data_IF_419815314177
#
_entry.id   IF_419815314177
#
_cell.length_a   1.000
_cell.length_b   1.000
_cell.length_c   1.000
_cell.angle_alpha   90.00
_cell.angle_beta   90.00
_cell.angle_gamma   90.00
#
_symmetry.space_group_name_H-M   'P 1'
#
loop_
_entity.id
_entity.type
_entity.pdbx_description
1 polymer ?
#
# COMPACT_ATOMS: atom_id res chain seq x y z
N UNK A 1 -1.39 -25.67 -5.25
CA UNK A 1 -2.60 -25.37 -6.54
C UNK A 1 -2.08 -24.04 -7.33
N UNK A 2 -1.97 -24.06 -8.49
CA UNK A 2 -1.49 -23.08 -9.28
C UNK A 2 -2.87 -22.05 -9.29
N UNK A 3 -1.78 -20.70 -9.44
CA UNK A 3 -2.95 -19.70 -9.57
C UNK A 3 -3.34 -19.40 -10.88
N UNK A 4 -4.28 -19.61 -11.51
CA UNK A 4 -4.61 -18.66 -12.78
C UNK A 4 -5.79 -17.57 -13.29
N UNK A 5 -4.43 -16.28 -13.42
CA UNK A 5 -5.50 -15.25 -13.92
C UNK A 5 -6.25 -15.37 -15.01
N UNK A 6 -7.64 -15.17 -14.94
CA UNK A 6 -8.55 -15.32 -16.05
C UNK A 6 -8.78 -13.82 -16.22
N UNK A 7 -8.36 -12.51 -15.77
CA UNK A 7 -9.17 -11.86 -16.15
C UNK A 7 -8.05 -10.55 -17.01
N UNK A 8 -8.16 -9.79 -17.75
CA UNK A 8 -7.75 -8.53 -18.24
C UNK A 8 -7.85 -7.53 -16.77
N UNK A 9 -7.39 -6.29 -17.43
CA UNK A 9 -7.59 -5.29 -16.41
C UNK A 9 -8.89 -4.51 -16.02
N UNK A 10 -9.50 -4.74 -17.68
CA UNK A 10 -10.80 -4.09 -17.79
C UNK A 10 -11.77 -4.82 -17.84
N UNK A 11 -11.30 -6.25 -16.84
CA UNK A 11 -12.28 -7.12 -16.56
C UNK A 11 -13.09 -8.31 -17.68
N UNK A 12 -12.13 -8.30 -18.77
CA UNK A 12 -12.56 -9.11 -19.77
C UNK A 12 -11.89 -10.38 -19.68
N UNK A 13 -12.28 -11.18 -19.83
CA UNK A 13 -11.76 -12.70 -19.90
C UNK A 13 -10.26 -12.63 -20.74
N UNK A 14 -9.17 -13.04 -20.35
CA UNK A 14 -8.08 -13.14 -20.89
C UNK A 14 -8.02 -14.63 -22.13
N UNK A 15 -6.47 -14.65 -22.19
CA UNK A 15 -6.28 -15.69 -23.38
C UNK A 15 -6.33 -17.32 -22.46
N UNK A 16 -6.00 -17.09 -21.03
CA UNK A 16 -6.45 -18.09 -20.14
C UNK A 16 -7.92 -18.90 -20.13
N UNK A 17 -8.90 -17.82 -20.64
CA UNK A 17 -10.21 -18.08 -20.91
C UNK A 17 -10.81 -19.10 -22.21
N UNK A 18 -9.37 -19.16 -23.05
CA UNK A 18 -9.83 -20.05 -24.01
C UNK A 18 -10.90 -19.46 -24.94
N UNK A 19 -11.93 -20.55 -25.26
CA UNK A 19 -12.85 -20.04 -25.79
C UNK A 19 -13.72 -18.98 -25.39
N UNK A 20 -13.51 -18.23 -24.49
CA UNK A 20 -14.11 -17.16 -24.04
C UNK A 20 -13.39 -16.29 -23.82
N UNK A 21 -12.17 -15.73 -24.33
CA UNK A 21 -11.36 -14.62 -24.19
C UNK A 21 -11.61 -13.37 -25.38
N UNK A 22 -12.00 -12.36 -24.55
CA UNK A 22 -12.44 -11.09 -25.14
C UNK A 22 -13.98 -10.93 -24.67
N UNK A 23 -14.50 -11.76 -24.07
CA UNK A 23 -15.78 -11.60 -23.55
C UNK A 23 -16.04 -11.13 -22.06
N UNK A 24 -16.97 -10.04 -22.46
CA UNK A 24 -17.03 -9.99 -20.26
C UNK A 24 -17.15 -10.33 -19.73
N UNK A 25 -17.19 -10.46 -18.63
CA UNK A 25 -17.21 -11.49 -17.35
C UNK A 25 -18.48 -12.03 -17.08
N UNK A 26 -19.66 -10.94 -17.40
CA UNK A 26 -21.08 -11.49 -16.86
C UNK A 26 -21.33 -12.10 -18.50
N UNK A 27 -20.72 -12.42 -19.67
CA UNK A 27 -21.91 -12.91 -20.80
C UNK A 27 -20.73 -13.81 -20.45
N UNK A 28 -19.09 -14.13 -20.57
CA UNK A 28 -18.75 -14.94 -19.90
C UNK A 28 -19.10 -16.07 -19.14
N UNK A 29 -19.63 -15.93 -17.78
CA UNK A 29 -20.77 -16.79 -16.64
C UNK A 29 -21.80 -17.27 -17.52
N UNK A 30 -22.13 -16.58 -18.60
CA UNK A 30 -23.93 -16.34 -19.01
C UNK A 30 -23.04 -18.35 -19.94
N UNK A 31 -22.25 -17.87 -20.62
CA UNK A 31 -22.18 -19.03 -21.67
C UNK A 31 -21.42 -20.04 -21.12
N UNK A 32 -20.58 -19.96 -19.88
CA UNK A 32 -19.86 -21.26 -19.40
C UNK A 32 -20.97 -22.04 -18.65
N UNK A 33 -22.46 -21.01 -18.57
CA UNK A 33 -23.14 -21.87 -17.72
C UNK A 33 -24.34 -22.90 -18.63
N UNK A 34 -24.31 -22.10 -20.15
CA UNK A 34 -25.14 -22.87 -21.10
C UNK A 34 -24.26 -23.70 -21.40
N UNK A 35 -22.84 -23.79 -21.84
CA UNK A 35 -22.16 -25.03 -22.71
C UNK A 35 -21.67 -25.92 -21.35
N UNK A 36 -21.87 -25.68 -20.21
CA UNK A 36 -22.10 -26.93 -18.72
C UNK A 36 -23.37 -27.49 -19.18
N UNK A 37 -24.40 -26.86 -19.44
CA UNK A 37 -25.99 -27.58 -19.16
C UNK A 37 -25.78 -28.69 -20.38
N UNK A 38 -25.52 -27.91 -21.79
CA UNK A 38 -25.23 -28.61 -23.40
C UNK A 38 -24.15 -29.98 -22.82
N UNK A 39 -23.29 -29.58 -21.84
CA UNK A 39 -22.38 -31.17 -21.53
C UNK A 39 -22.80 -31.80 -20.66
N UNK A 40 -24.47 -31.91 -20.58
CA UNK A 40 -25.16 -32.84 -19.03
C UNK A 40 -24.25 -32.75 -17.43
N UNK A 41 -23.32 -31.49 -17.50
CA UNK A 41 -22.13 -31.52 -16.47
C UNK A 41 -22.81 -30.59 -15.14
N UNK A 42 -24.02 -29.51 -15.13
CA UNK A 42 -25.54 -29.28 -14.38
C UNK A 42 -26.43 -29.94 -14.05
N UNK A 43 -25.96 -30.60 -12.48
CA UNK A 43 -27.01 -31.35 -12.13
C UNK A 43 -27.86 -30.71 -11.55
N UNK A 44 -28.20 -29.18 -11.18
CA UNK A 44 -29.35 -28.42 -10.56
C UNK A 44 -29.11 -26.98 -10.46
N UNK A 45 -29.73 -25.80 -11.05
CA UNK A 45 -29.98 -24.90 -10.71
C UNK A 45 -30.56 -24.04 -9.87
N UNK A 46 -30.34 -23.45 -8.81
CA UNK A 46 -31.51 -22.58 -8.12
C UNK A 46 -31.41 -21.43 -7.85
N UNK A 47 -32.19 -20.38 -7.25
CA UNK A 47 -32.05 -18.70 -7.29
C UNK A 47 -31.57 -19.05 -5.90
N UNK A 48 -30.27 -17.97 -5.78
CA UNK A 48 -29.88 -17.59 -4.11
C UNK A 48 -29.78 -16.47 -4.36
N UNK A 49 -29.64 -15.21 -3.23
CA UNK A 49 -29.53 -14.10 -2.95
C UNK A 49 -28.11 -14.43 -1.88
N UNK A 50 -27.36 -13.39 -2.21
CA UNK A 50 -25.86 -13.21 -1.50
C UNK A 50 -25.72 -11.72 -1.60
N UNK A 51 -24.67 -11.03 -0.80
CA UNK A 51 -24.37 -9.59 -1.06
C UNK A 51 -23.00 -10.01 -2.08
N UNK A 52 -22.74 -8.93 -2.71
CA UNK A 52 -21.82 -9.17 -3.83
C UNK A 52 -21.37 -7.87 -3.57
N UNK A 53 -19.95 -8.32 -3.25
CA UNK A 53 -18.61 -7.29 -3.12
C UNK A 53 -18.96 -5.75 -3.87
N UNK A 54 -19.03 -4.61 -3.79
CA UNK A 54 -18.93 -3.47 -4.78
C UNK A 54 -17.50 -2.50 -4.28
N UNK A 55 -16.66 -2.18 -5.50
CA UNK A 55 -15.92 -0.91 -5.33
C UNK A 55 -16.58 0.24 -4.73
N UNK A 56 -16.14 1.20 -3.72
CA UNK A 56 -16.90 1.95 -3.17
C UNK A 56 -16.82 3.00 -3.46
N UNK A 57 -15.71 2.88 -5.15
CA UNK A 57 -15.28 4.17 -5.17
C UNK A 57 -16.15 4.05 -7.16
N UNK A 58 -16.08 3.42 -7.59
CA UNK A 58 -17.23 2.96 -8.90
C UNK A 58 -18.23 2.10 -8.87
N UNK A 59 -18.97 1.61 -7.81
CA UNK A 59 -20.00 0.82 -7.67
C UNK A 59 -19.82 -0.68 -8.78
N UNK A 60 -18.36 -0.55 -9.30
CA UNK A 60 -18.37 -1.79 -9.92
C UNK A 60 -18.34 -3.14 -8.95
N UNK A 61 -18.93 -4.06 -9.46
CA UNK A 61 -18.56 -5.41 -8.75
C UNK A 61 -17.27 -5.76 -8.72
N UNK A 62 -16.67 -6.33 -7.63
CA UNK A 62 -15.13 -6.53 -7.36
C UNK A 62 -15.24 -8.01 -7.46
N UNK A 63 -13.88 -8.19 -8.57
CA UNK A 63 -13.37 -9.83 -9.08
C UNK A 63 -12.06 -10.01 -8.10
N UNK A 64 -11.84 -10.86 -7.42
CA UNK A 64 -10.35 -11.45 -7.34
C UNK A 64 -9.64 -11.53 -8.02
N UNK A 65 -8.71 -11.04 -8.33
CA UNK A 65 -7.56 -10.60 -8.92
C UNK A 65 -6.27 -10.88 -8.03
N UNK A 66 -5.01 -10.77 -8.34
CA UNK A 66 -4.00 -10.80 -8.04
C UNK A 66 -3.05 -10.04 -8.70
N UNK A 67 -2.30 -8.99 -8.18
CA UNK A 67 -2.00 -7.95 -8.74
C UNK A 67 -0.70 -7.55 -7.98
N UNK A 68 0.75 -7.09 -8.39
CA UNK A 68 1.60 -6.72 -8.13
C UNK A 68 1.48 -5.65 -7.00
N UNK A 69 2.27 -5.53 -5.81
CA UNK A 69 2.12 -4.29 -5.05
C UNK A 69 3.11 -3.79 -4.48
N UNK A 70 3.69 -2.85 -3.65
CA UNK A 70 4.32 -2.18 -2.77
C UNK A 70 4.63 -2.48 -1.43
N UNK A 71 5.25 -3.02 -0.62
CA UNK A 71 4.74 -3.28 0.80
C UNK A 71 6.14 -2.72 1.39
N UNK A 72 6.12 -2.49 2.68
CA UNK A 72 6.56 -1.86 3.90
C UNK A 72 6.56 -3.13 4.47
N UNK A 73 7.83 -3.94 4.97
CA UNK A 73 7.82 -4.67 6.39
C UNK A 73 7.73 -3.89 7.87
N UNK A 74 6.65 -4.44 8.41
CA UNK A 74 6.83 -3.49 9.69
C UNK A 74 7.05 -4.02 10.42
N UNK A 75 7.33 -5.00 10.67
CA UNK A 75 7.62 -6.12 12.19
C UNK A 75 8.60 -4.95 12.70
N UNK A 76 9.62 -5.03 12.08
CA UNK A 76 11.66 -4.21 12.59
C UNK A 76 11.13 -3.11 12.45
N UNK A 77 10.39 -2.07 12.55
CA UNK A 77 10.07 -1.03 12.69
C UNK A 77 8.92 -0.52 13.84
N UNK A 78 8.26 -1.30 14.04
CA UNK A 78 7.27 -1.48 14.97
C UNK A 78 7.92 -1.65 16.37
N UNK A 79 8.82 -2.52 16.67
CA UNK A 79 9.56 -3.31 17.64
C UNK A 79 10.06 -1.76 18.75
N UNK A 80 10.72 -0.87 18.33
CA UNK A 80 11.13 0.68 18.80
C UNK A 80 10.04 1.36 19.15
N UNK A 81 8.75 1.26 18.47
CA UNK A 81 7.75 2.28 18.46
C UNK A 81 6.74 1.44 20.11
N UNK A 82 6.75 0.26 19.63
CA UNK A 82 6.11 -0.78 20.92
C UNK A 82 6.69 -0.33 22.20
N UNK A 83 8.40 -0.44 22.08
CA UNK A 83 9.25 -0.63 23.72
C UNK A 83 8.45 1.00 24.49
N UNK A 84 8.91 2.03 23.58
CA UNK A 84 8.65 3.39 24.25
C UNK A 84 6.91 3.66 24.39
N UNK A 85 6.10 2.67 23.72
CA UNK A 85 4.70 3.41 24.83
C UNK A 85 4.70 1.82 26.03
N UNK A 86 5.16 1.00 25.84
CA UNK A 86 5.28 -0.11 26.93
C UNK A 86 5.97 0.57 27.99
N UNK A 87 6.84 1.17 27.66
CA UNK A 87 7.98 1.61 28.90
C UNK A 87 7.32 2.75 29.39
N UNK A 88 6.41 3.34 28.73
CA UNK A 88 6.35 5.19 29.17
C UNK A 88 6.60 5.67 29.04
N UNK A 89 7.70 5.62 27.67
CA UNK A 89 8.26 6.79 27.57
C UNK A 89 7.46 7.58 26.28
N UNK A 90 6.26 7.41 26.15
CA UNK A 90 5.64 7.64 25.19
C UNK A 90 4.15 7.46 26.13
N UNK A 91 3.83 8.69 26.96
CA UNK A 91 2.53 8.05 27.37
C UNK A 91 0.80 8.30 26.86
N UNK A 92 -0.05 7.21 27.36
CA UNK A 92 -1.38 7.73 26.54
C UNK A 92 -2.43 7.64 27.87
N UNK A 93 -2.80 8.56 27.07
CA UNK A 93 -4.36 9.11 28.07
C UNK A 93 -5.78 9.38 27.07
N UNK A 94 -6.76 7.91 27.59
CA UNK A 94 -6.48 6.93 29.25
C UNK A 94 -5.14 6.13 28.63
N UNK A 95 -4.67 5.46 29.98
CA UNK A 95 -4.06 4.63 29.29
C UNK A 95 -4.18 3.02 29.23
N UNK A 96 -6.11 2.98 29.10
CA UNK A 96 -6.55 1.56 28.45
C UNK A 96 -6.05 1.79 27.58
N UNK A 97 -5.61 2.40 26.46
CA UNK A 97 -5.22 2.32 24.94
C UNK A 97 -4.02 1.74 24.94
N UNK A 98 -3.12 1.31 25.86
CA UNK A 98 -1.72 0.78 25.82
C UNK A 98 -1.97 0.09 25.41
N UNK A 99 -3.04 -0.85 25.87
CA UNK A 99 -3.15 -2.69 25.96
C UNK A 99 -3.73 -2.99 24.26
N UNK A 100 -4.59 -1.96 23.59
CA UNK A 100 -5.03 -2.11 22.35
C UNK A 100 -3.86 -1.57 21.42
N UNK A 101 -3.16 -0.49 21.70
CA UNK A 101 -1.95 -0.17 20.67
C UNK A 101 -1.18 -1.58 20.93
N UNK A 102 -0.65 -1.79 22.02
CA UNK A 102 0.71 -3.55 22.21
C UNK A 102 -0.08 -4.34 21.27
N UNK A 103 -1.34 -5.05 21.66
CA UNK A 103 -1.83 -5.90 20.72
C UNK A 103 -1.46 -5.74 19.27
N UNK A 104 -2.57 -4.54 18.67
CA UNK A 104 -2.12 -4.07 17.05
C UNK A 104 -1.06 -3.83 16.82
N UNK A 105 0.15 -3.79 17.53
CA UNK A 105 1.67 -3.16 17.03
C UNK A 105 2.32 -4.97 16.93
N UNK A 106 2.02 -5.98 17.84
CA UNK A 106 2.31 -6.92 18.15
C UNK A 106 2.11 -8.10 16.89
N UNK A 107 1.12 -8.08 16.51
CA UNK A 107 0.23 -8.54 15.41
C UNK A 107 0.55 -7.20 14.08
N UNK A 108 0.75 -6.71 14.03
CA UNK A 108 1.06 -6.16 12.97
C UNK A 108 1.53 -6.83 12.03
N UNK A 109 0.44 -6.25 10.25
CA UNK A 109 0.82 -6.97 9.24
C UNK A 109 1.86 -6.62 8.08
N UNK A 110 2.50 -6.54 7.14
CA UNK A 110 3.07 -5.88 6.15
C UNK A 110 2.47 -4.84 5.59
N UNK A 111 2.76 -3.64 5.54
CA UNK A 111 1.89 -2.52 4.83
C UNK A 111 2.09 -2.34 3.10
N UNK A 112 0.58 -2.58 2.94
CA UNK A 112 0.64 -2.68 1.25
C UNK A 112 0.49 -1.03 0.81
N UNK A 113 1.63 -0.02 0.41
CA UNK A 113 1.35 1.00 0.48
C UNK A 113 1.02 1.80 -1.31
N UNK A 114 0.91 0.73 -2.09
CA UNK A 114 0.28 0.94 -3.17
C UNK A 114 -1.74 1.40 -3.36
N UNK A 115 -1.83 2.39 -4.25
CA UNK A 115 -3.25 2.54 -4.44
C UNK A 115 -3.44 2.93 -5.80
N UNK A 116 -4.19 2.69 -6.41
CA UNK A 116 -4.88 2.40 -7.94
C UNK A 116 -5.54 3.54 -7.88
N UNK A 117 -5.03 4.85 -7.93
CA UNK A 117 -6.22 5.91 -7.75
C UNK A 117 -5.24 6.63 -8.85
N UNK A 118 -6.05 7.97 -9.07
CA UNK A 118 -5.49 8.86 -10.17
C UNK A 118 -4.59 10.07 -9.46
N UNK A 119 -5.18 10.42 -7.85
CA UNK A 119 -4.87 11.66 -7.25
C UNK A 119 -4.12 10.80 -6.34
N UNK A 120 -2.96 11.26 -5.96
CA UNK A 120 -1.92 10.89 -4.68
C UNK A 120 -0.39 11.43 -5.26
N UNK A 121 0.51 11.10 -4.14
CA UNK A 121 1.83 10.88 -4.78
C UNK A 121 2.35 9.42 -5.51
N UNK A 122 2.39 9.82 -6.36
CA UNK A 122 3.29 8.69 -7.35
C UNK A 122 3.78 7.78 -7.01
N UNK A 123 4.01 6.75 -6.96
CA UNK A 123 5.04 6.18 -6.60
C UNK A 123 6.59 5.69 -7.10
N UNK A 124 7.73 6.45 -6.47
CA UNK A 124 8.86 7.06 -7.36
C UNK A 124 9.73 5.72 -7.75
N UNK A 125 8.97 4.81 -8.19
CA UNK A 125 9.89 3.61 -8.87
C UNK A 125 9.88 3.76 -10.62
N UNK A 126 10.57 3.41 -10.88
CA UNK A 126 10.93 3.32 -12.05
C UNK A 126 11.28 2.22 -12.69
N UNK A 127 10.77 1.55 -13.93
CA UNK A 127 10.69 0.13 -14.38
C UNK A 127 11.45 0.26 -16.01
N UNK A 128 11.90 -0.74 -15.92
CA UNK A 128 12.61 -0.87 -17.39
C UNK A 128 11.05 -1.49 -18.50
N UNK A 129 10.61 -0.73 -19.46
CA UNK A 129 9.61 -1.11 -20.28
C UNK A 129 9.39 -2.06 -20.47
N UNK A 130 10.35 -3.05 -21.14
CA UNK A 130 9.98 -4.13 -21.84
C UNK A 130 10.30 -5.40 -20.29
N UNK A 131 11.05 -5.20 -19.40
CA UNK A 131 11.35 -5.94 -18.18
C UNK A 131 11.55 -5.42 -16.57
N UNK A 132 9.81 -5.51 -16.25
CA UNK A 132 9.38 -5.03 -15.07
C UNK A 132 10.19 -5.74 -13.56
N UNK A 133 10.46 -6.51 -13.38
CA UNK A 133 11.83 -6.93 -12.90
C UNK A 133 12.95 -6.06 -12.59
N UNK A 134 13.71 -5.60 -13.43
CA UNK A 134 14.20 -4.34 -13.44
C UNK A 134 13.64 -3.10 -12.93
N UNK A 135 13.51 -2.73 -11.87
CA UNK A 135 13.44 -1.44 -11.43
C UNK A 135 14.54 -0.67 -10.55
N UNK A 136 14.23 0.93 -10.27
CA UNK A 136 14.92 1.99 -9.46
C UNK A 136 13.94 2.66 -8.85
N UNK A 137 14.28 2.92 -7.51
CA UNK A 137 13.85 4.05 -6.92
C UNK A 137 14.14 5.00 -6.92
N UNK A 138 13.73 6.54 -7.47
CA UNK A 138 14.67 7.67 -7.64
C UNK A 138 13.14 8.49 -7.76
N UNK A 139 14.08 9.98 -7.13
CA UNK A 139 12.96 10.86 -7.85
C UNK A 139 12.72 11.83 -8.80
N UNK A 140 13.62 11.47 -9.91
CA UNK A 140 12.97 11.47 -11.33
C UNK A 140 13.68 10.88 -12.19
N UNK A 141 13.66 11.05 -13.56
CA UNK A 141 13.67 9.75 -14.53
C UNK A 141 14.69 10.07 -14.71
N UNK A 142 16.04 11.26 -14.51
CA UNK A 142 17.03 11.47 -15.14
C UNK A 142 17.83 10.79 -14.35
N UNK A 143 17.67 10.99 -12.87
CA UNK A 143 18.22 9.89 -11.74
C UNK A 143 18.19 8.85 -11.81
N UNK A 144 17.16 8.35 -12.42
CA UNK A 144 16.38 6.94 -12.95
C UNK A 144 17.69 6.20 -13.75
N UNK A 145 17.86 6.85 -14.43
CA UNK A 145 19.27 7.00 -15.80
C UNK A 145 20.11 5.88 -15.03
N UNK A 146 20.59 7.45 -14.60
CA UNK A 146 21.94 7.31 -13.70
C UNK A 146 21.70 5.99 -12.60
N UNK A 147 21.12 5.52 -12.07
CA UNK A 147 20.86 4.35 -11.27
C UNK A 147 20.67 2.86 -11.98
N UNK A 148 20.13 3.06 -13.19
CA UNK A 148 19.78 2.16 -13.75
C UNK A 148 21.27 1.80 -14.35
N UNK A 149 22.01 2.88 -15.01
CA UNK A 149 24.04 2.68 -15.47
C UNK A 149 24.63 1.84 -14.27
N UNK A 150 24.09 2.46 -13.41
CA UNK A 150 24.81 2.23 -12.26
C UNK A 150 24.63 0.46 -11.89
N UNK A 151 23.60 0.35 -11.86
CA UNK A 151 23.16 -1.10 -11.19
C UNK A 151 23.04 -2.28 -11.88
N UNK A 152 22.90 -2.12 -13.31
CA UNK A 152 22.41 -2.83 -14.22
C UNK A 152 23.56 -2.79 -15.56
N UNK A 153 24.22 -1.87 -15.45
CA UNK A 153 25.13 -1.16 -17.04
C UNK A 153 24.76 -1.00 -18.13
N UNK A 154 23.07 -0.46 -18.05
CA UNK A 154 22.09 -0.07 -18.56
C UNK A 154 22.52 1.42 -19.34
N UNK A 155 22.84 1.55 -20.42
CA UNK A 155 22.21 3.01 -21.20
C UNK A 155 21.32 2.90 -21.90
N UNK A 156 20.57 3.71 -21.08
CA UNK A 156 19.02 3.89 -21.63
C UNK A 156 18.44 5.11 -21.63
N UNK A 157 17.46 5.60 -22.61
CA UNK A 157 16.81 6.85 -22.84
C UNK A 157 15.69 7.34 -21.98
N UNK A 158 14.88 8.31 -21.65
CA UNK A 158 13.96 8.76 -21.45
C UNK A 158 12.70 7.49 -21.95
N UNK A 159 12.44 7.19 -23.27
CA UNK A 159 11.49 6.86 -23.68
C UNK A 159 11.80 5.24 -23.00
N UNK A 160 12.81 4.25 -22.65
CA UNK A 160 13.04 3.18 -22.31
C UNK A 160 12.48 2.76 -20.88
N UNK A 161 12.45 3.57 -19.88
CA UNK A 161 11.52 3.82 -18.45
C UNK A 161 10.30 4.10 -18.44
N UNK A 162 9.33 3.57 -17.72
CA UNK A 162 8.41 4.05 -17.09
C UNK A 162 8.73 4.10 -15.71
N UNK A 163 7.88 5.16 -15.60
CA UNK A 163 7.19 5.19 -13.42
C UNK A 163 5.99 4.13 -13.46
N UNK A 164 6.29 4.07 -12.23
CA UNK A 164 4.92 3.47 -11.82
C UNK A 164 3.99 3.93 -11.88
N UNK A 165 2.76 3.64 -11.93
CA UNK A 165 1.67 4.33 -12.41
C UNK A 165 0.20 4.62 -11.02
N UNK A 166 0.68 3.79 -9.83
CA UNK A 166 0.36 3.64 -8.94
C UNK A 166 0.73 4.56 -7.74
N UNK A 167 -0.57 5.22 -6.96
CA UNK A 167 0.31 6.35 -5.98
C UNK A 167 0.22 5.63 -5.06
N UNK A 168 1.51 6.59 -3.50
CA UNK A 168 1.10 6.29 -2.37
C UNK A 168 0.09 6.10 -1.34
N UNK A 169 -0.17 5.10 -0.42
CA UNK A 169 -0.97 5.88 0.54
C UNK A 169 -1.35 6.73 0.92
N UNK A 170 -2.53 7.41 1.61
CA UNK A 170 -2.22 8.68 2.10
C UNK A 170 -1.45 8.53 3.62
N UNK A 171 -1.43 7.80 4.35
CA UNK A 171 -1.12 7.29 5.52
C UNK A 171 0.36 7.10 5.32
N UNK A 172 1.38 6.97 4.19
CA UNK A 172 2.41 7.02 4.02
C UNK A 172 3.41 8.62 3.55
N UNK A 173 2.49 9.59 3.37
CA UNK A 173 3.10 10.74 3.79
C UNK A 173 3.02 11.39 4.70
N UNK A 174 1.69 11.18 5.43
CA UNK A 174 1.33 11.79 6.66
C UNK A 174 1.71 11.30 7.93
N UNK A 175 2.43 9.76 8.01
CA UNK A 175 3.10 9.28 9.07
C UNK A 175 4.42 10.16 9.00
N UNK A 176 4.56 11.05 8.26
CA UNK A 176 5.99 12.01 8.22
C UNK A 176 5.30 13.30 8.67
N UNK A 177 4.65 13.53 9.49
CA UNK A 177 4.01 14.87 9.42
C UNK A 177 4.86 15.68 11.08
N UNK A 178 5.01 14.80 11.93
CA UNK A 178 5.69 15.29 12.79
C UNK A 178 7.49 15.69 12.48
N UNK A 179 7.93 15.29 11.55
CA UNK A 179 9.26 15.58 10.52
C UNK A 179 8.78 17.14 9.95
N UNK A 180 8.10 16.69 8.85
CA UNK A 180 7.74 17.36 7.88
C UNK A 180 7.41 18.85 8.07
N UNK A 181 6.57 19.07 9.40
CA UNK A 181 5.99 20.35 9.39
C UNK A 181 7.12 21.55 9.50
N UNK A 182 8.14 21.00 10.44
CA UNK A 182 9.30 21.72 10.73
C UNK A 182 10.64 21.52 9.41
N UNK A 183 10.02 21.06 8.49
CA UNK A 183 10.93 21.29 7.53
C UNK A 183 11.79 20.67 7.76
N UNK A 184 11.70 19.19 8.56
CA UNK A 184 12.81 18.42 9.20
C UNK A 184 13.22 17.11 8.15
N UNK A 185 12.86 16.96 6.99
CA UNK A 185 12.69 15.98 5.66
C UNK A 185 13.88 16.79 4.90
N UNK A 186 14.02 18.38 4.70
CA UNK A 186 15.35 19.02 3.82
C UNK A 186 16.22 19.44 4.34
N UNK A 187 15.71 20.18 5.65
CA UNK A 187 16.41 20.43 6.67
C UNK A 187 16.36 19.99 8.15
N UNK A 188 17.11 18.78 8.15
CA UNK A 188 17.05 17.97 9.44
C UNK A 188 17.51 18.24 10.46
N UNK A 189 18.54 19.71 10.90
CA UNK A 189 18.77 20.37 11.76
C UNK A 189 18.56 21.72 11.71
N UNK A 190 17.40 22.15 11.33
CA UNK A 190 17.17 23.73 11.42
C UNK A 190 16.49 23.74 12.82
N UNK A 191 16.99 25.13 12.91
CA UNK A 191 16.27 25.50 14.71
C UNK A 191 14.77 24.95 14.89
N UNK A 192 13.70 25.31 14.34
CA UNK A 192 12.38 24.90 14.38
C UNK A 192 11.76 23.00 14.92
N UNK A 193 12.82 22.11 13.97
CA UNK A 193 12.92 21.03 14.33
C UNK A 193 13.37 20.45 15.36
N UNK A 194 14.87 21.30 15.93
CA UNK A 194 15.35 21.07 17.18
C UNK A 194 14.67 21.88 18.18
N UNK A 195 14.04 22.43 18.29
CA UNK A 195 12.72 23.31 19.37
C UNK A 195 11.82 22.07 19.43
N UNK A 196 11.05 21.89 18.63
CA UNK A 196 9.35 21.57 18.43
C UNK A 196 9.51 20.23 18.39
N UNK A 197 10.49 19.44 18.23
CA UNK A 197 10.73 17.65 17.94
C UNK A 197 11.70 17.38 19.58
N UNK A 198 10.30 16.36 20.13
CA UNK A 198 9.30 15.83 20.06
C UNK A 198 8.46 16.95 20.50
N UNK A 199 7.21 17.14 19.99
CA UNK A 199 6.98 18.03 20.74
C UNK A 199 5.91 17.22 22.04
N UNK A 200 4.92 18.15 22.83
CA UNK A 200 4.54 17.32 23.79
C UNK A 200 3.38 16.48 23.67
N UNK A 201 2.34 17.06 23.04
CA UNK A 201 0.76 16.30 22.88
C UNK A 201 0.28 16.28 21.95
N UNK A 202 -0.15 14.85 21.45
CA UNK A 202 -1.03 14.60 20.30
C UNK A 202 -2.42 14.53 20.61
N UNK A 203 -3.32 14.77 20.08
CA UNK A 203 -4.85 14.48 20.50
C UNK A 203 -5.27 14.22 19.49
N UNK A 204 -6.10 12.63 19.78
CA UNK A 204 -6.66 12.07 18.06
C UNK A 204 -7.74 11.28 18.54
N UNK A 205 -8.92 10.92 18.09
CA UNK A 205 -9.80 9.85 17.97
C UNK A 205 -8.92 8.59 18.21
N UNK A 206 -9.92 7.34 18.60
CA UNK A 206 -9.47 5.92 18.66
C UNK A 206 -9.00 5.13 17.71
N UNK A 207 -10.11 5.69 16.52
CA UNK A 207 -10.15 5.01 15.34
C UNK A 207 -9.07 5.47 14.52
N UNK A 208 -8.67 6.23 14.46
CA UNK A 208 -6.92 6.68 13.80
C UNK A 208 -5.88 6.36 14.56
N UNK A 209 -5.93 6.02 15.93
CA UNK A 209 -5.06 5.79 16.53
C UNK A 209 -3.53 4.76 15.83
N UNK A 210 -4.07 3.48 15.58
CA UNK A 210 -3.43 2.51 14.87
C UNK A 210 -3.23 3.21 13.66
N UNK A 211 -3.99 3.88 12.95
CA UNK A 211 -3.71 4.38 11.32
C UNK A 211 -2.60 5.41 10.89
N UNK A 212 -2.72 6.23 11.84
CA UNK A 212 -2.01 7.50 12.32
C UNK A 212 -1.17 7.67 13.51
N UNK A 213 -1.41 7.37 14.51
CA UNK A 213 -0.33 8.13 15.84
C UNK A 213 0.55 6.74 15.74
N UNK A 214 0.60 5.67 15.44
CA UNK A 214 1.31 4.29 15.39
C UNK A 214 2.29 4.46 14.75
N UNK A 215 1.94 4.96 13.37
CA UNK A 215 2.67 5.19 12.40
C UNK A 215 3.53 6.14 12.37
N UNK A 216 3.02 7.87 13.03
CA UNK A 216 4.22 8.47 13.21
C UNK A 216 5.15 7.95 14.50
N UNK A 217 4.64 7.37 15.27
CA UNK A 217 5.58 7.03 16.54
C UNK A 217 6.63 6.21 15.57
N UNK A 218 6.68 5.03 15.04
CA UNK A 218 7.58 4.24 13.76
C UNK A 218 8.01 5.06 12.47
N UNK A 219 7.89 6.20 12.37
CA UNK A 219 8.67 7.21 11.43
C UNK A 219 9.55 7.85 12.32
N UNK A 220 8.95 8.21 13.34
CA UNK A 220 10.17 8.92 14.21
C UNK A 220 11.03 8.13 14.63
N UNK A 221 11.08 7.35 15.04
CA UNK A 221 12.23 5.81 15.43
C UNK A 221 12.77 5.69 14.24
N UNK A 222 12.20 5.60 13.23
CA UNK A 222 13.12 5.37 11.83
C UNK A 222 14.14 6.10 11.00
N UNK A 223 13.50 7.22 11.19
CA UNK A 223 13.85 8.44 10.26
C UNK A 223 15.23 9.17 11.37
N UNK A 224 14.20 9.67 13.09
CA UNK A 224 15.39 10.36 13.69
C UNK A 224 15.42 9.74 14.93
N UNK A 225 15.72 8.34 15.16
CA UNK A 225 15.94 7.91 16.19
C UNK A 225 15.78 8.66 17.64
N UNK A 226 13.76 8.98 17.36
CA UNK A 226 13.31 9.68 18.41
C UNK A 226 11.81 9.52 18.39
N UNK A 227 11.61 9.77 19.94
CA UNK A 227 9.93 9.41 19.45
C UNK A 227 9.27 10.95 18.94
N UNK A 228 8.46 11.14 18.25
CA UNK A 228 7.63 11.95 17.68
C UNK A 228 7.09 13.35 18.29
N UNK A 229 6.62 12.70 19.70
CA UNK A 229 5.60 13.47 21.14
C UNK A 229 5.65 12.85 22.25
N UNK A 230 5.85 13.49 23.30
CA UNK A 230 5.73 12.68 24.84
C UNK A 230 4.13 11.95 25.21
N UNK A 231 3.24 12.68 24.85
CA UNK A 231 1.96 11.92 24.82
C UNK A 231 0.78 12.23 24.02
N UNK A 232 0.49 10.49 23.84
CA UNK A 232 -1.11 10.78 23.18
C UNK A 232 -2.46 10.64 24.21
#
# INVERSE_FOLDING_TARGET
MEIIDIFNDDATINHHGKKYQGLDRFEAKKQIVNDLTEQGLISKTESYTHNIALSERTNSVVEPKLSLQWFIKMKKIAEPAIDAVVSGDIKFYPKKYINTYKNWMENIRDWNISRQLYWGHRIPVYYLKNDNSKFVVSKNVKDALVKFKSKFNFELTFDDVEQDNDVLDTWFSSWLWPISVFDGIRNPSNDDINYYYPTSDIVTGPDILFFWIARMIMSGYYFRDNKPFNNV
#
